data_IF_823110840249
#
_entry.id   IF_823110840249
#
_cell.length_a   1.000
_cell.length_b   1.000
_cell.length_c   1.000
_cell.angle_alpha   90.00
_cell.angle_beta   90.00
_cell.angle_gamma   90.00
#
_symmetry.space_group_name_H-M   'P 1'
#
loop_
_entity.id
_entity.type
_entity.pdbx_description
1 polymer ?
#
# COMPACT_ATOMS: atom_id res chain seq x y z
N UNK A 1 -25.45 23.47 0.52
CA UNK A 1 -26.82 23.36 -0.58
C UNK A 1 -27.33 25.01 -1.03
N UNK A 2 -26.60 26.02 -0.32
CA UNK A 2 -27.38 27.28 -0.63
C UNK A 2 -26.87 28.01 -1.74
N UNK A 3 -26.05 27.34 -2.67
CA UNK A 3 -24.80 28.29 -3.98
C UNK A 3 -25.52 27.80 -5.22
N UNK A 4 -26.22 26.51 -5.40
CA UNK A 4 -26.29 26.00 -6.79
C UNK A 4 -27.72 26.85 -7.52
N UNK A 5 -28.60 27.63 -6.61
CA UNK A 5 -29.50 27.84 -7.04
C UNK A 5 -29.04 29.94 -7.25
N UNK A 6 -28.46 30.12 -6.49
CA UNK A 6 -27.95 31.62 -7.40
C UNK A 6 -27.06 31.73 -8.77
N UNK A 7 -26.41 30.74 -8.94
CA UNK A 7 -25.67 30.58 -10.02
C UNK A 7 -26.93 30.27 -11.57
N UNK A 8 -27.68 29.42 -11.15
CA UNK A 8 -29.00 29.86 -11.98
C UNK A 8 -29.46 30.83 -12.92
N UNK A 9 -29.83 32.18 -12.38
CA UNK A 9 -29.93 32.92 -12.42
C UNK A 9 -29.34 33.95 -13.67
N UNK A 10 -28.16 33.53 -12.66
CA UNK A 10 -27.14 35.03 -13.57
C UNK A 10 -26.38 33.94 -14.79
N UNK A 11 -26.30 32.54 -14.71
CA UNK A 11 -26.19 32.09 -16.27
C UNK A 11 -27.40 32.78 -17.26
N UNK A 12 -28.44 33.13 -17.07
CA UNK A 12 -29.43 33.08 -17.94
C UNK A 12 -29.15 34.63 -18.86
N UNK A 13 -28.41 35.06 -18.22
CA UNK A 13 -27.92 36.76 -18.95
C UNK A 13 -26.26 36.49 -19.29
N UNK A 14 -25.22 35.72 -18.22
CA UNK A 14 -24.22 35.75 -18.93
C UNK A 14 -23.78 34.68 -18.91
N UNK A 15 -23.67 34.15 -20.18
CA UNK A 15 -23.25 32.82 -20.69
C UNK A 15 -21.63 32.78 -20.97
N UNK A 16 -20.34 32.15 -20.69
CA UNK A 16 -19.66 32.27 -20.67
C UNK A 16 -19.14 31.94 -22.11
N UNK A 17 -19.54 31.08 -22.93
CA UNK A 17 -19.37 30.35 -24.20
C UNK A 17 -19.47 31.38 -25.18
N UNK A 18 -20.77 32.57 -24.73
CA UNK A 18 -20.51 33.41 -25.77
C UNK A 18 -19.43 34.82 -25.84
N UNK A 19 -19.58 35.04 -26.99
CA UNK A 19 -18.65 36.13 -27.08
C UNK A 19 -19.43 37.49 -26.12
N UNK A 20 -18.47 38.32 -25.64
CA UNK A 20 -18.91 39.86 -25.00
C UNK A 20 -20.13 40.51 -25.61
N UNK A 21 -19.91 40.72 -26.80
CA UNK A 21 -20.63 41.17 -27.82
C UNK A 21 -22.06 40.90 -28.20
N UNK A 22 -21.98 39.34 -28.06
CA UNK A 22 -23.00 38.70 -28.67
C UNK A 22 -24.30 38.53 -27.07
N UNK A 23 -23.88 38.85 -26.23
CA UNK A 23 -24.38 38.59 -24.66
C UNK A 23 -25.57 39.61 -25.07
N UNK A 24 -26.73 39.26 -24.64
CA UNK A 24 -28.32 40.07 -24.72
C UNK A 24 -28.29 41.28 -23.77
N UNK A 25 -27.51 41.35 -22.86
CA UNK A 25 -27.94 42.59 -22.07
C UNK A 25 -26.77 43.58 -22.77
N UNK A 26 -25.40 43.17 -23.32
CA UNK A 26 -24.64 43.88 -23.50
C UNK A 26 -25.10 44.71 -24.56
N UNK A 27 -25.89 44.06 -25.32
CA UNK A 27 -26.51 44.65 -27.11
C UNK A 27 -27.82 45.70 -26.81
N UNK A 28 -28.41 45.37 -25.47
CA UNK A 28 -29.94 46.08 -25.33
C UNK A 28 -29.42 47.04 -24.39
N UNK A 29 -28.24 47.35 -23.90
CA UNK A 29 -27.66 48.24 -23.25
C UNK A 29 -27.31 49.29 -24.38
N UNK A 30 -26.61 48.76 -25.17
CA UNK A 30 -25.59 49.50 -26.36
C UNK A 30 -27.11 50.18 -27.46
N UNK A 31 -27.99 49.51 -27.42
CA UNK A 31 -29.45 50.08 -27.88
C UNK A 31 -30.21 51.10 -26.97
N UNK A 32 -30.27 50.71 -25.85
CA UNK A 32 -30.91 51.78 -24.89
C UNK A 32 -30.14 53.15 -25.00
N UNK A 33 -28.95 53.17 -24.58
CA UNK A 33 -28.12 54.38 -24.50
C UNK A 33 -27.95 54.90 -26.19
N UNK A 34 -27.95 54.43 -27.09
CA UNK A 34 -28.08 55.15 -28.10
C UNK A 34 -29.24 55.37 -28.57
N UNK A 35 -30.51 55.14 -28.57
CA UNK A 35 -31.24 55.62 -28.73
C UNK A 35 -31.65 56.74 -27.56
N UNK A 36 -31.30 56.43 -26.26
CA UNK A 36 -31.83 57.63 -25.23
C UNK A 36 -30.69 58.95 -26.06
N UNK A 37 -29.81 59.03 -26.52
CA UNK A 37 -28.44 59.56 -27.32
C UNK A 37 -29.12 60.49 -28.42
N UNK A 38 -30.03 59.56 -29.25
CA UNK A 38 -30.53 59.77 -30.57
C UNK A 38 -31.89 60.66 -30.26
N UNK A 39 -32.73 60.42 -29.10
CA UNK A 39 -33.52 61.17 -28.83
C UNK A 39 -33.51 62.65 -28.57
N UNK A 40 -32.68 62.62 -27.57
CA UNK A 40 -32.01 63.91 -26.92
C UNK A 40 -31.52 64.74 -28.48
N UNK A 41 -30.59 64.10 -29.25
CA UNK A 41 -30.24 64.57 -30.36
C UNK A 41 -31.15 65.15 -31.21
N UNK A 42 -32.16 64.75 -31.75
CA UNK A 42 -33.61 65.34 -32.61
C UNK A 42 -34.07 65.80 -31.54
N UNK A 43 -34.31 65.99 -30.29
CA UNK A 43 -35.22 67.33 -29.28
C UNK A 43 -33.84 68.27 -29.68
N UNK A 44 -32.61 68.31 -29.18
CA UNK A 44 -31.80 69.85 -29.92
C UNK A 44 -31.82 69.97 -31.42
N UNK A 45 -32.18 69.18 -31.96
CA UNK A 45 -32.27 69.57 -33.71
C UNK A 45 -33.39 70.18 -34.10
N UNK A 46 -34.74 70.16 -33.53
CA UNK A 46 -36.06 70.64 -33.64
C UNK A 46 -36.28 71.73 -32.56
N UNK A 47 -35.58 72.03 -31.90
CA UNK A 47 -36.09 72.96 -30.79
C UNK A 47 -34.70 73.83 -30.87
N UNK A 48 -33.73 74.27 -31.81
CA UNK A 48 -32.95 74.78 -31.99
C UNK A 48 -33.06 75.35 -33.28
N UNK A 49 -32.50 76.86 -33.99
CA UNK A 49 -32.28 77.27 -34.82
C UNK A 49 -30.63 77.25 -35.58
N UNK A 50 -30.53 75.99 -35.86
CA UNK A 50 -28.96 75.30 -36.36
C UNK A 50 -28.71 76.17 -37.78
N UNK A 51 -27.47 76.81 -37.60
CA UNK A 51 -27.14 76.86 -39.27
C UNK A 51 -25.82 75.89 -39.15
N UNK A 52 -25.90 75.41 -41.00
CA UNK A 52 -24.91 73.98 -41.45
C UNK A 52 -23.24 75.15 -41.31
N UNK A 53 -22.53 75.20 -40.83
CA UNK A 53 -21.05 75.77 -41.03
C UNK A 53 -20.04 74.82 -40.83
N UNK A 54 -19.39 74.29 -42.07
CA UNK A 54 -18.36 73.99 -41.69
C UNK A 54 -16.96 73.96 -41.71
N UNK A 55 -16.93 75.17 -41.20
CA UNK A 55 -15.96 75.93 -40.48
C UNK A 55 -15.57 75.32 -39.49
N UNK A 56 -14.22 76.01 -38.85
CA UNK A 56 -13.55 75.14 -37.14
C UNK A 56 -14.20 75.84 -36.45
N UNK A 57 -15.17 76.93 -36.38
CA UNK A 57 -16.55 77.54 -35.69
C UNK A 57 -17.32 76.36 -35.65
N UNK A 58 -17.93 75.76 -36.90
CA UNK A 58 -19.02 75.12 -36.92
C UNK A 58 -18.78 73.58 -35.82
N UNK A 59 -17.41 73.05 -36.17
CA UNK A 59 -17.38 72.38 -35.26
C UNK A 59 -17.46 72.44 -34.08
N UNK A 60 -16.44 73.53 -33.26
CA UNK A 60 -16.84 73.83 -32.05
C UNK A 60 -18.06 74.22 -31.29
N UNK A 61 -19.14 74.62 -32.07
CA UNK A 61 -20.31 74.52 -32.06
C UNK A 61 -21.23 73.21 -31.89
N UNK A 62 -20.83 72.72 -32.82
CA UNK A 62 -21.37 71.11 -32.66
C UNK A 62 -21.07 70.18 -31.57
N UNK A 63 -19.77 70.17 -31.27
CA UNK A 63 -19.34 69.72 -30.05
C UNK A 63 -19.68 70.49 -28.48
N UNK A 64 -19.92 71.18 -28.81
CA UNK A 64 -20.82 72.91 -27.40
C UNK A 64 -21.94 72.21 -27.33
N UNK A 65 -23.06 72.44 -28.44
CA UNK A 65 -24.74 72.08 -28.65
C UNK A 65 -24.78 70.38 -28.21
N UNK A 66 -24.07 69.53 -28.71
CA UNK A 66 -24.12 67.90 -28.83
C UNK A 66 -23.64 67.74 -27.43
N UNK A 67 -23.05 68.46 -26.47
CA UNK A 67 -22.37 67.92 -25.40
C UNK A 67 -23.04 67.02 -24.46
N UNK A 68 -24.43 66.93 -24.58
CA UNK A 68 -25.03 66.29 -23.90
C UNK A 68 -25.21 64.84 -24.13
N UNK A 69 -25.93 64.77 -25.41
CA UNK A 69 -25.76 63.53 -26.25
C UNK A 69 -24.88 62.91 -25.88
N UNK A 70 -23.57 63.76 -26.82
CA UNK A 70 -22.03 62.72 -26.74
C UNK A 70 -22.01 62.21 -25.41
N UNK A 71 -22.07 62.89 -24.24
CA UNK A 71 -22.40 62.85 -22.79
C UNK A 71 -22.56 61.09 -22.01
N UNK A 72 -23.78 61.45 -22.64
CA UNK A 72 -24.39 59.98 -23.05
C UNK A 72 -24.08 58.96 -23.61
N UNK A 73 -23.38 58.87 -24.70
CA UNK A 73 -22.80 57.71 -25.74
C UNK A 73 -21.47 57.95 -24.32
N UNK A 74 -21.03 58.50 -23.61
CA UNK A 74 -19.81 57.74 -23.34
C UNK A 74 -19.74 57.51 -21.83
N UNK A 75 -20.87 57.50 -21.77
CA UNK A 75 -21.14 56.33 -20.27
C UNK A 75 -20.81 54.78 -21.29
N UNK A 76 -21.39 54.45 -22.20
CA UNK A 76 -20.87 53.30 -22.73
C UNK A 76 -19.43 52.31 -22.38
N UNK A 77 -18.40 53.13 -22.43
CA UNK A 77 -17.08 52.87 -21.87
C UNK A 77 -17.11 52.85 -20.67
N UNK A 78 -17.67 53.00 -19.34
CA UNK A 78 -17.29 52.65 -18.29
C UNK A 78 -18.39 51.38 -18.06
N UNK A 79 -19.07 51.73 -18.23
CA UNK A 79 -20.42 50.60 -18.40
C UNK A 79 -20.53 48.96 -19.18
N UNK A 80 -19.05 49.66 -20.17
CA UNK A 80 -19.19 47.84 -21.43
C UNK A 80 -17.33 47.39 -20.15
N UNK A 81 -16.76 48.46 -19.61
CA UNK A 81 -15.45 47.96 -19.24
C UNK A 81 -16.24 46.82 -17.44
N UNK A 82 -17.00 47.74 -16.78
CA UNK A 82 -17.64 46.40 -15.85
C UNK A 82 -17.65 45.33 -16.62
N UNK A 83 -18.96 45.22 -17.42
CA UNK A 83 -19.59 44.30 -18.10
C UNK A 83 -18.31 43.17 -18.65
N UNK A 84 -17.21 43.74 -19.44
CA UNK A 84 -16.18 42.53 -19.30
C UNK A 84 -15.24 42.45 -18.59
N UNK A 85 -15.43 43.25 -17.64
CA UNK A 85 -15.03 42.92 -16.52
C UNK A 85 -15.55 41.36 -15.68
N UNK A 86 -16.74 41.77 -15.48
CA UNK A 86 -17.63 40.68 -14.92
C UNK A 86 -18.09 39.32 -15.62
N UNK A 87 -17.89 39.47 -16.98
CA UNK A 87 -18.03 38.15 -17.84
C UNK A 87 -16.67 37.80 -18.00
N UNK A 88 -15.32 37.94 -18.27
CA UNK A 88 -14.28 37.21 -17.97
C UNK A 88 -14.35 36.95 -16.13
N UNK A 89 -15.08 37.45 -15.26
CA UNK A 89 -14.54 36.50 -14.06
C UNK A 89 -15.67 35.34 -14.09
N UNK A 90 -16.65 35.48 -14.78
CA UNK A 90 -17.99 34.03 -15.12
C UNK A 90 -17.10 33.25 -15.72
N UNK A 91 -16.56 33.44 -16.95
CA UNK A 91 -15.80 32.55 -17.43
C UNK A 91 -14.36 31.75 -17.08
N UNK A 92 -14.09 32.89 -16.01
CA UNK A 92 -12.85 31.95 -15.30
C UNK A 92 -13.08 31.32 -14.63
N UNK A 93 -14.71 31.68 -13.66
CA UNK A 93 -15.40 30.51 -12.65
C UNK A 93 -15.70 28.93 -13.37
N UNK A 94 -16.33 29.05 -14.62
CA UNK A 94 -16.59 28.28 -15.38
C UNK A 94 -15.66 26.85 -15.80
N UNK A 95 -14.50 27.93 -16.26
CA UNK A 95 -13.30 27.22 -16.38
C UNK A 95 -12.55 26.43 -14.86
N UNK A 96 -12.23 27.13 -13.55
CA UNK A 96 -12.03 26.70 -12.77
C UNK A 96 -13.16 25.58 -12.43
N UNK A 97 -14.29 25.69 -12.84
CA UNK A 97 -15.74 24.29 -12.50
C UNK A 97 -14.85 23.27 -13.28
N UNK A 98 -14.91 23.42 -14.55
CA UNK A 98 -14.39 22.06 -15.66
C UNK A 98 -12.97 21.25 -15.34
N UNK A 99 -12.03 22.72 -15.25
CA UNK A 99 -11.15 21.38 -14.35
C UNK A 99 -10.78 20.94 -13.24
N UNK A 100 -11.69 21.34 -12.20
CA UNK A 100 -11.93 20.74 -11.02
C UNK A 100 -12.62 19.49 -11.38
N UNK A 101 -13.60 19.22 -11.84
CA UNK A 101 -14.51 17.82 -12.54
C UNK A 101 -12.94 17.12 -13.43
N UNK A 102 -12.05 17.51 -14.24
CA UNK A 102 -10.98 17.19 -15.01
C UNK A 102 -9.75 16.19 -13.71
N UNK A 103 -9.49 17.53 -13.25
CA UNK A 103 -8.65 16.30 -11.82
C UNK A 103 -9.43 15.82 -11.53
N UNK A 104 -10.70 15.86 -10.75
CA UNK A 104 -11.63 14.19 -9.91
C UNK A 104 -11.09 13.29 -11.18
N UNK A 105 -11.25 13.35 -12.40
CA UNK A 105 -11.76 12.12 -13.00
C UNK A 105 -10.03 11.62 -13.55
N UNK A 106 -9.24 12.29 -13.83
CA UNK A 106 -7.84 12.21 -13.28
C UNK A 106 -6.92 11.12 -12.47
N UNK A 107 -7.70 11.88 -11.46
CA UNK A 107 -6.93 10.72 -9.94
C UNK A 107 -8.02 10.02 -9.87
N UNK A 108 -8.87 9.77 -10.27
CA UNK A 108 -9.99 8.70 -10.31
C UNK A 108 -8.99 7.67 -11.24
N UNK A 109 -8.76 7.81 -12.61
CA UNK A 109 -8.94 7.26 -13.70
C UNK A 109 -6.70 6.56 -13.16
N UNK A 110 -5.64 7.32 -12.29
CA UNK A 110 -4.69 7.01 -12.03
C UNK A 110 -4.69 6.36 -10.97
N UNK A 111 -5.95 6.56 -9.98
CA UNK A 111 -5.71 5.17 -8.96
C UNK A 111 -6.06 3.98 -9.15
N UNK A 112 -7.23 3.71 -9.94
CA UNK A 112 -7.31 2.72 -10.79
C UNK A 112 -6.34 1.98 -11.88
N UNK A 113 -5.11 2.77 -12.73
CA UNK A 113 -4.14 2.67 -13.34
C UNK A 113 -3.13 2.09 -12.51
N UNK A 114 -2.31 2.70 -11.41
CA UNK A 114 -1.97 2.11 -10.75
C UNK A 114 -2.14 0.99 -9.62
N UNK A 115 -3.43 0.68 -9.69
CA UNK A 115 -4.19 -0.32 -8.75
C UNK A 115 -3.30 -1.70 -9.72
N UNK A 116 -4.04 -1.31 -10.76
CA UNK A 116 -4.01 -2.81 -11.64
C UNK A 116 -2.16 -2.77 -11.96
N UNK A 117 -1.62 -1.72 -12.10
CA UNK A 117 -0.35 -1.62 -12.19
C UNK A 117 0.42 -2.84 -11.34
N UNK A 118 0.11 -2.09 -9.65
CA UNK A 118 0.55 -3.01 -8.50
C UNK A 118 0.81 -4.02 -8.65
N UNK A 119 -0.81 -4.31 -8.78
CA UNK A 119 -1.00 -6.27 -8.88
C UNK A 119 -0.12 -7.00 -10.02
N UNK A 120 -0.14 -6.31 -11.16
CA UNK A 120 0.27 -6.89 -12.48
C UNK A 120 2.02 -7.52 -11.74
N UNK A 121 2.74 -6.47 -11.47
CA UNK A 121 3.96 -6.06 -11.38
C UNK A 121 4.11 -6.98 -9.95
N UNK A 122 3.38 -7.32 -8.64
CA UNK A 122 3.51 -8.34 -7.73
C UNK A 122 2.74 -9.65 -7.91
N UNK A 123 2.12 -9.95 -9.41
CA UNK A 123 1.41 -11.10 -9.50
C UNK A 123 2.87 -11.62 -10.66
N UNK A 124 4.11 -10.74 -11.19
CA UNK A 124 4.97 -11.14 -12.00
C UNK A 124 5.85 -11.54 -10.72
N UNK A 125 6.13 -10.87 -9.64
CA UNK A 125 6.77 -10.94 -8.58
C UNK A 125 6.72 -12.42 -8.09
N UNK A 126 5.55 -12.60 -7.73
CA UNK A 126 5.03 -14.10 -6.76
C UNK A 126 5.27 -14.97 -8.71
N UNK A 127 5.68 -14.99 -9.74
CA UNK A 127 5.79 -16.07 -10.34
C UNK A 127 7.11 -16.20 -10.58
N UNK A 128 7.80 -15.48 -10.36
CA UNK A 128 9.73 -15.44 -9.96
C UNK A 128 10.22 -16.03 -8.40
N UNK A 129 9.45 -15.44 -7.89
CA UNK A 129 9.97 -16.00 -5.86
C UNK A 129 8.75 -16.84 -5.32
N UNK A 130 7.72 -16.87 -5.84
CA UNK A 130 6.84 -17.97 -5.04
C UNK A 130 7.20 -19.22 -5.56
N UNK A 131 6.42 -20.06 -5.02
CA UNK A 131 6.00 -21.50 -5.05
C UNK A 131 4.62 -21.78 -5.88
N UNK A 132 4.48 -22.57 -6.93
CA UNK A 132 3.24 -22.41 -7.76
C UNK A 132 2.14 -23.07 -7.19
N UNK A 133 2.22 -23.32 -5.58
CA UNK A 133 0.90 -23.38 -5.25
C UNK A 133 0.43 -21.83 -4.42
N UNK A 134 1.65 -21.29 -4.23
CA UNK A 134 1.42 -19.71 -3.95
C UNK A 134 0.63 -19.04 -4.86
N UNK A 135 1.43 -19.15 -6.18
CA UNK A 135 0.72 -18.46 -7.07
C UNK A 135 -0.33 -18.49 -7.68
N UNK A 136 -1.19 -19.77 -7.19
CA UNK A 136 -2.42 -19.89 -7.17
C UNK A 136 -2.99 -19.31 -6.61
N UNK A 137 -2.89 -18.74 -5.51
CA UNK A 137 -3.67 -17.77 -4.67
C UNK A 137 -2.97 -16.27 -4.57
N UNK A 138 -2.21 -16.16 -5.19
CA UNK A 138 -1.29 -14.76 -5.19
C UNK A 138 -2.69 -13.62 -5.06
N UNK A 139 -3.66 -13.76 -6.14
CA UNK A 139 -4.99 -12.70 -5.87
C UNK A 139 -5.35 -12.09 -4.34
N UNK A 140 -5.91 -13.58 -3.80
CA UNK A 140 -5.87 -13.33 -2.34
C UNK A 140 -4.62 -13.05 -1.42
N UNK A 141 -3.72 -13.46 -1.15
CA UNK A 141 -2.63 -13.12 -0.78
C UNK A 141 -1.75 -11.72 -1.06
N UNK A 142 -2.53 -10.94 -1.98
CA UNK A 142 -2.70 -9.12 -2.66
C UNK A 142 -3.55 -9.19 -1.65
N UNK A 143 -4.75 -9.12 -1.62
CA UNK A 143 -5.92 -8.80 -0.82
C UNK A 143 -5.44 -8.84 0.45
N UNK A 144 -5.03 -9.42 1.13
CA UNK A 144 -4.69 -9.66 2.61
C UNK A 144 -3.28 -8.43 2.53
N UNK A 145 -2.22 -8.74 2.10
CA UNK A 145 -1.26 -7.97 2.25
C UNK A 145 -1.60 -6.30 1.94
N UNK A 146 -2.17 -6.53 1.23
CA UNK A 146 -2.36 -4.75 0.40
C UNK A 146 -3.81 -4.10 0.58
N UNK A 147 -4.49 -4.28 1.51
CA UNK A 147 -5.77 -3.88 1.31
C UNK A 147 -6.09 -2.74 1.13
N UNK A 148 -5.08 -1.90 1.02
CA UNK A 148 -5.77 -0.24 1.20
C UNK A 148 -5.15 0.19 -0.60
N UNK A 149 -4.69 -1.66 -1.18
CA UNK A 149 -4.25 -0.61 -2.88
C UNK A 149 -5.04 0.05 -3.80
N UNK A 150 -6.21 0.00 -3.35
CA UNK A 150 -7.55 0.70 -4.23
C UNK A 150 -7.16 1.80 -3.90
N UNK A 151 -6.90 2.48 -2.76
CA UNK A 151 -6.64 4.24 -2.19
C UNK A 151 -5.40 4.07 -2.56
N UNK A 152 -4.44 4.03 -3.40
CA UNK A 152 -2.83 3.94 -3.70
C UNK A 152 -2.27 3.94 -2.36
N UNK A 153 -2.44 3.34 -1.67
CA UNK A 153 -1.97 2.95 -0.62
C UNK A 153 -1.38 1.67 -0.61
N UNK A 154 0.36 0.87 -1.09
CA UNK A 154 0.98 0.11 -1.70
C UNK A 154 1.60 -0.24 -0.62
N UNK A 155 1.43 -0.06 0.64
CA UNK A 155 2.57 -0.64 1.67
C UNK A 155 1.86 -2.23 2.03
N UNK A 156 2.77 -2.48 2.54
CA UNK A 156 2.27 -4.14 3.42
C UNK A 156 1.30 -3.19 4.22
N UNK A 157 0.35 -4.74 4.63
CA UNK A 157 -0.20 -4.27 5.94
C UNK A 157 0.08 -4.46 7.25
N UNK A 158 0.51 -3.74 8.21
CA UNK A 158 0.70 -4.30 9.18
C UNK A 158 0.27 -5.20 10.19
N UNK A 159 -0.98 -5.32 10.51
CA UNK A 159 -2.08 -6.15 10.96
C UNK A 159 -1.87 -7.34 10.58
N UNK A 160 -1.82 -7.64 9.36
CA UNK A 160 -1.66 -8.59 8.35
C UNK A 160 -0.15 -8.93 9.27
N UNK A 161 0.69 -8.74 8.81
CA UNK A 161 2.29 -9.05 9.41
C UNK A 161 2.39 -9.27 10.66
N UNK A 162 2.04 -8.46 11.65
CA UNK A 162 1.43 -8.75 12.96
C UNK A 162 0.43 -10.09 13.49
N UNK A 163 -0.39 -10.06 13.05
CA UNK A 163 -1.20 -11.64 12.91
C UNK A 163 -0.36 -12.50 12.29
N UNK A 164 0.22 -12.15 11.63
CA UNK A 164 1.34 -13.92 10.43
C UNK A 164 2.92 -14.29 11.72
N UNK A 165 2.74 -12.75 12.72
CA UNK A 165 4.06 -13.16 13.73
C UNK A 165 3.72 -13.29 14.62
N UNK A 166 2.35 -12.95 15.51
CA UNK A 166 1.54 -13.83 16.74
C UNK A 166 1.08 -14.96 16.31
N UNK A 167 0.75 -15.87 15.26
CA UNK A 167 0.47 -16.90 15.06
C UNK A 167 1.97 -18.24 15.32
N UNK A 168 3.15 -17.06 14.61
CA UNK A 168 4.40 -18.15 14.39
C UNK A 168 4.72 -18.28 15.78
N UNK A 169 4.73 -16.83 16.57
CA UNK A 169 4.99 -16.89 18.47
C UNK A 169 4.19 -18.34 19.01
N UNK A 170 3.29 -18.02 19.08
CA UNK A 170 2.47 -19.38 19.59
C UNK A 170 2.63 -20.24 19.23
N UNK A 171 2.74 -20.56 18.06
CA UNK A 171 3.25 -22.04 17.24
C UNK A 171 3.90 -22.22 18.14
N UNK A 172 5.35 -21.81 17.98
CA UNK A 172 6.81 -21.94 18.47
C UNK A 172 6.54 -22.07 20.05
N UNK A 173 5.77 -21.58 20.41
CA UNK A 173 5.81 -21.53 22.61
C UNK A 173 4.95 -22.95 22.44
N UNK A 174 3.96 -22.72 21.83
CA UNK A 174 3.19 -24.77 22.01
C UNK A 174 4.09 -25.88 21.72
N UNK A 175 4.71 -25.36 20.52
CA UNK A 175 6.11 -26.70 20.30
C UNK A 175 7.02 -26.51 21.46
N UNK A 176 7.68 -25.60 22.00
CA UNK A 176 8.31 -25.41 23.29
C UNK A 176 8.03 -26.05 23.89
N UNK A 177 6.60 -25.77 24.70
CA UNK A 177 6.45 -26.16 25.92
C UNK A 177 5.34 -27.64 25.87
N UNK A 178 4.86 -27.77 24.94
CA UNK A 178 3.94 -29.44 25.06
C UNK A 178 4.63 -30.25 24.28
N UNK A 179 5.75 -30.26 23.91
CA UNK A 179 6.70 -31.11 23.39
C UNK A 179 6.79 -32.72 23.37
N UNK A 180 6.88 -33.11 25.11
CA UNK A 180 6.49 -34.27 25.64
C UNK A 180 5.32 -34.98 25.86
N UNK A 181 4.17 -33.94 26.02
CA UNK A 181 2.40 -34.43 25.77
C UNK A 181 2.21 -35.02 24.95
N UNK A 182 1.29 -35.77 25.37
CA UNK A 182 -0.35 -36.29 24.58
C UNK A 182 -0.82 -35.33 23.63
N UNK A 183 -0.90 -34.34 23.88
CA UNK A 183 -1.82 -33.19 23.70
C UNK A 183 -1.40 -32.36 22.87
N UNK A 184 -0.10 -32.70 22.51
CA UNK A 184 0.59 -31.57 21.38
C UNK A 184 -0.29 -32.14 20.28
N UNK A 185 -0.68 -33.23 19.72
CA UNK A 185 -1.17 -33.05 18.78
C UNK A 185 -2.85 -32.37 18.12
N UNK A 186 -2.95 -32.04 19.34
CA UNK A 186 -4.59 -31.42 18.89
C UNK A 186 -3.93 -29.99 19.01
N UNK A 187 -3.20 -29.66 19.90
CA UNK A 187 -2.98 -27.92 19.90
C UNK A 187 -2.42 -27.86 18.44
N UNK A 188 -1.30 -28.89 18.01
CA UNK A 188 -0.43 -28.68 16.72
C UNK A 188 -1.88 -28.27 15.33
N UNK A 189 -2.94 -29.60 15.59
CA UNK A 189 -3.60 -29.58 14.17
C UNK A 189 -4.55 -28.30 14.16
N UNK A 190 -5.05 -27.75 15.65
CA UNK A 190 -5.63 -26.54 15.38
C UNK A 190 -4.97 -25.31 15.06
N UNK A 191 -3.54 -25.41 15.43
CA UNK A 191 -2.90 -24.18 14.55
C UNK A 191 -2.55 -24.12 13.13
N UNK A 192 -2.20 -25.05 13.03
CA UNK A 192 -2.16 -25.92 11.44
C UNK A 192 -3.44 -25.57 10.81
N UNK A 193 -4.49 -25.46 11.24
CA UNK A 193 -5.96 -25.52 10.31
C UNK A 193 -5.91 -23.58 10.50
N UNK A 194 -5.73 -23.37 11.66
CA UNK A 194 -6.40 -21.60 11.89
C UNK A 194 -4.61 -21.03 10.43
N UNK A 195 -3.58 -21.34 10.39
CA UNK A 195 -2.23 -20.94 9.66
C UNK A 195 -2.97 -21.47 8.22
N UNK A 196 -3.44 -22.80 8.40
CA UNK A 196 -4.45 -22.67 6.58
C UNK A 196 -5.16 -22.11 6.15
N UNK A 197 -6.03 -21.80 7.12
CA UNK A 197 -7.26 -20.61 7.03
C UNK A 197 -6.64 -19.12 6.39
N UNK A 198 -5.56 -18.84 6.95
CA UNK A 198 -4.95 -17.67 6.41
C UNK A 198 -3.89 -17.83 5.12
N UNK A 199 -3.38 -19.36 4.92
CA UNK A 199 -2.49 -19.34 3.76
C UNK A 199 -3.41 -20.40 2.88
N UNK A 200 -3.91 -19.72 1.86
CA UNK A 200 -4.61 -20.70 0.49
C UNK A 200 -3.70 -21.64 -0.06
N UNK A 201 -3.15 -22.18 0.22
CA UNK A 201 -2.05 -23.24 -0.47
C UNK A 201 -2.14 -24.03 -0.83
N UNK A 202 -2.25 -24.80 -1.65
CA UNK A 202 -2.93 -26.58 -2.13
C UNK A 202 -2.02 -27.05 -1.74
N UNK A 203 -0.36 -26.62 -1.50
CA UNK A 203 0.92 -27.47 -1.35
C UNK A 203 0.47 -27.82 0.28
N UNK A 204 -0.05 -27.01 1.05
CA UNK A 204 0.37 -27.60 2.49
C UNK A 204 -0.96 -28.84 2.69
N UNK A 205 -1.99 -28.58 2.30
CA UNK A 205 -2.62 -29.69 2.17
C UNK A 205 -2.15 -30.97 1.92
N UNK A 206 -1.65 -30.86 0.39
CA UNK A 206 -0.87 -32.09 -0.23
C UNK A 206 0.15 -32.45 1.01
N UNK A 207 1.01 -31.78 1.25
CA UNK A 207 1.77 -32.07 2.53
C UNK A 207 1.61 -32.63 3.78
N UNK A 208 0.32 -32.21 4.14
CA UNK A 208 -0.58 -32.86 5.24
C UNK A 208 -1.24 -33.96 4.93
N UNK A 209 -1.42 -34.31 4.18
CA UNK A 209 -1.99 -35.88 3.27
C UNK A 209 -1.23 -36.44 3.35
N UNK A 210 0.35 -36.03 2.48
CA UNK A 210 1.23 -37.02 3.07
C UNK A 210 2.18 -37.63 4.15
N UNK A 211 1.79 -36.24 5.08
CA UNK A 211 2.29 -36.58 6.49
C UNK A 211 1.19 -37.52 7.09
N UNK A 212 -0.14 -37.00 6.96
CA UNK A 212 -1.10 -38.25 6.93
C UNK A 212 -0.83 -39.60 7.22
N UNK A 213 -0.16 -39.70 5.78
CA UNK A 213 0.04 -40.89 5.89
C UNK A 213 1.40 -41.77 5.99
N UNK A 214 2.37 -40.56 6.67
CA UNK A 214 3.68 -41.52 6.78
C UNK A 214 3.34 -41.09 8.28
N UNK A 215 2.62 -40.82 9.15
CA UNK A 215 2.22 -40.41 10.84
C UNK A 215 1.50 -41.80 10.88
N UNK A 216 0.43 -42.54 10.11
CA UNK A 216 -0.38 -43.30 10.25
C UNK A 216 0.59 -44.79 10.08
N UNK A 217 1.58 -44.44 9.14
CA UNK A 217 2.62 -45.89 9.09
C UNK A 217 3.79 -45.84 10.31
N UNK A 218 4.05 -45.19 11.11
CA UNK A 218 4.44 -44.40 12.26
C UNK A 218 3.70 -45.17 13.58
N UNK A 219 3.08 -44.84 13.20
CA UNK A 219 1.84 -44.95 14.41
C UNK A 219 1.21 -46.72 15.19
N UNK A 220 1.96 -47.01 13.78
CA UNK A 220 2.31 -48.91 14.31
C UNK A 220 3.14 -49.11 14.92
N UNK A 221 4.32 -48.51 15.23
CA UNK A 221 5.50 -48.51 16.11
C UNK A 221 4.83 -47.90 17.77
N UNK A 222 5.10 -48.84 18.38
CA UNK A 222 4.80 -48.27 19.85
C UNK A 222 5.26 -47.86 20.91
N UNK A 223 6.74 -46.86 19.95
CA UNK A 223 7.39 -45.59 20.94
C UNK A 223 6.51 -44.36 20.39
N UNK A 224 6.09 -43.72 21.45
CA UNK A 224 5.16 -42.09 21.46
C UNK A 224 6.37 -41.61 21.48
N UNK A 225 7.03 -41.79 22.04
CA UNK A 225 8.32 -40.32 21.88
C UNK A 225 9.06 -40.11 20.40
N UNK A 226 8.78 -41.13 20.26
CA UNK A 226 9.48 -41.01 17.93
C UNK A 226 8.00 -40.75 17.71
N UNK A 227 6.77 -41.32 17.71
CA UNK A 227 5.85 -40.32 17.35
C UNK A 227 5.22 -39.03 17.72
N UNK A 228 5.93 -37.73 18.62
CA UNK A 228 5.76 -37.20 18.89
C UNK A 228 6.95 -36.30 18.01
N UNK A 229 8.02 -36.88 18.45
CA UNK A 229 9.15 -35.98 17.33
C UNK A 229 8.98 -35.60 16.20
N UNK A 230 8.45 -36.65 15.23
CA UNK A 230 8.60 -37.06 13.68
C UNK A 230 7.10 -35.55 13.39
N UNK A 231 6.30 -35.87 14.23
CA UNK A 231 4.75 -34.78 14.30
C UNK A 231 5.64 -33.32 14.36
N UNK A 232 6.45 -33.13 15.37
CA UNK A 232 6.95 -31.79 16.04
C UNK A 232 8.12 -31.49 14.83
N UNK A 233 8.89 -32.32 14.28
CA UNK A 233 9.74 -32.23 12.98
C UNK A 233 9.08 -31.51 11.68
N UNK A 234 7.87 -32.18 11.32
CA UNK A 234 6.88 -32.01 10.27
C UNK A 234 6.61 -30.61 10.24
N UNK A 235 5.85 -30.30 11.65
CA UNK A 235 5.14 -29.08 12.03
C UNK A 235 6.35 -27.87 11.37
N UNK A 236 7.31 -28.13 12.61
CA UNK A 236 8.00 -27.26 12.01
C UNK A 236 8.81 -26.97 10.79
N UNK A 237 8.91 -27.93 9.88
CA UNK A 237 9.05 -27.83 8.41
C UNK A 237 8.16 -27.10 7.75
N UNK A 238 7.18 -27.29 7.81
CA UNK A 238 5.94 -26.55 7.27
C UNK A 238 5.86 -25.24 7.32
N UNK A 239 5.71 -25.15 9.04
CA UNK A 239 5.95 -23.79 9.45
C UNK A 239 6.92 -23.17 8.14
N UNK A 240 8.21 -23.69 8.79
CA UNK A 240 8.92 -22.87 8.02
C UNK A 240 8.79 -22.62 6.43
N UNK A 241 8.27 -23.19 5.83
CA UNK A 241 7.81 -23.48 4.52
C UNK A 241 6.65 -22.32 3.88
N UNK A 242 5.70 -22.68 4.89
CA UNK A 242 4.62 -21.09 4.49
C UNK A 242 5.16 -19.59 5.20
N UNK A 243 6.32 -20.11 5.74
CA UNK A 243 6.95 -18.54 6.48
C UNK A 243 7.18 -18.10 5.25
N UNK A 244 8.58 -18.66 5.25
CA UNK A 244 9.07 -17.97 3.43
C UNK A 244 8.38 -17.66 2.48
N UNK A 245 6.92 -18.30 2.35
CA UNK A 245 6.14 -17.98 1.15
C UNK A 245 5.59 -16.34 1.71
N UNK A 246 5.40 -16.64 2.65
CA UNK A 246 4.60 -15.13 3.57
C UNK A 246 5.41 -13.85 3.04
N UNK A 247 6.66 -14.48 4.01
CA UNK A 247 7.48 -13.20 3.99
C UNK A 247 7.96 -12.89 2.63
N UNK A 248 8.45 -14.12 1.47
CA UNK A 248 9.21 -13.73 0.10
C UNK A 248 7.44 -12.96 -0.21
N UNK A 249 6.57 -13.10 -0.02
CA UNK A 249 5.42 -12.22 -1.00
C UNK A 249 5.35 -10.98 -0.54
N UNK A 250 5.23 -10.66 1.43
CA UNK A 250 5.27 -9.17 1.80
C UNK A 250 6.73 -8.39 1.25
N UNK A 251 8.09 -9.57 1.06
CA UNK A 251 8.86 -8.42 0.39
C UNK A 251 8.89 -8.25 -0.96
N UNK A 252 8.11 -8.08 -1.33
CA UNK A 252 7.55 -7.14 -2.52
C UNK A 252 7.46 -5.58 -2.04
N UNK A 253 7.36 -5.43 -1.14
CA UNK A 253 7.41 -3.99 -0.74
C UNK A 253 8.57 -3.54 0.16
N UNK A 254 9.27 -2.83 -0.37
CA UNK A 254 10.66 -2.53 -0.63
C UNK A 254 10.99 -1.88 1.20
N UNK A 255 9.87 -1.25 1.56
CA UNK A 255 10.26 -0.75 2.99
C UNK A 255 10.29 -1.84 3.95
N UNK A 256 9.18 -3.21 3.55
CA UNK A 256 9.07 -4.11 4.71
C UNK A 256 10.20 -4.78 5.21
N UNK A 257 10.49 -5.05 6.60
CA UNK A 257 11.41 -5.20 7.54
C UNK A 257 11.21 -7.02 8.01
N UNK A 258 11.60 -8.00 7.07
CA UNK A 258 11.16 -9.23 7.88
C UNK A 258 11.63 -9.14 9.56
N UNK A 259 10.31 -9.72 10.37
CA UNK A 259 11.35 -9.43 12.05
C UNK A 259 12.65 -10.21 12.12
N UNK A 260 12.94 -9.79 12.82
CA UNK A 260 14.23 -10.26 13.16
C UNK A 260 14.30 -11.87 13.30
N UNK A 261 13.53 -12.02 14.34
CA UNK A 261 13.25 -13.30 14.79
C UNK A 261 12.81 -14.66 13.53
N UNK A 262 12.48 -13.79 12.62
CA UNK A 262 11.84 -15.24 11.34
C UNK A 262 13.65 -14.72 10.48
N UNK A 263 13.86 -13.42 10.52
CA UNK A 263 15.28 -13.32 9.66
C UNK A 263 16.27 -14.26 10.12
N UNK A 264 16.25 -14.90 11.30
CA UNK A 264 17.13 -15.79 12.21
C UNK A 264 16.85 -17.55 11.76
N UNK A 265 15.19 -17.07 11.76
CA UNK A 265 14.67 -18.65 11.39
C UNK A 265 14.74 -18.67 10.24
N UNK A 266 14.88 -18.13 8.75
CA UNK A 266 15.24 -18.19 6.94
C UNK A 266 16.52 -18.32 7.13
N UNK A 267 17.38 -17.84 7.58
CA UNK A 267 18.91 -17.64 7.24
C UNK A 267 19.52 -19.14 8.10
N UNK A 268 18.79 -19.93 9.08
CA UNK A 268 19.40 -21.25 9.69
C UNK A 268 19.34 -22.31 8.26
N UNK A 269 20.14 -21.90 7.15
CA UNK A 269 20.26 -23.19 6.33
C UNK A 269 20.14 -24.35 6.28
N UNK A 270 19.98 -24.72 7.82
CA UNK A 270 20.05 -25.90 8.54
C UNK A 270 19.01 -26.32 10.10
N UNK A 271 18.07 -26.51 9.91
CA UNK A 271 17.29 -26.40 10.90
C UNK A 271 17.64 -28.07 11.38
N UNK A 272 17.94 -28.85 10.95
CA UNK A 272 18.22 -30.55 11.20
C UNK A 272 19.75 -29.97 11.93
N UNK A 273 20.22 -29.05 12.41
CA UNK A 273 21.31 -28.53 13.00
C UNK A 273 21.57 -28.89 14.59
N UNK A 274 20.51 -28.32 14.96
CA UNK A 274 19.73 -28.47 16.23
C UNK A 274 20.10 -29.64 16.81
N UNK A 275 18.74 -30.50 15.96
CA UNK A 275 18.20 -31.55 15.67
C UNK A 275 19.49 -33.37 15.76
N UNK A 276 20.56 -33.27 15.00
CA UNK A 276 21.42 -33.51 14.97
C UNK A 276 22.04 -33.62 16.34
N UNK A 277 22.09 -32.63 16.64
CA UNK A 277 23.02 -32.14 18.21
C UNK A 277 22.47 -32.98 19.42
N UNK A 278 20.93 -33.01 19.27
CA UNK A 278 20.06 -33.81 20.31
C UNK A 278 20.05 -35.05 20.40
N UNK A 279 19.05 -35.61 18.94
CA UNK A 279 19.71 -36.84 18.75
C UNK A 279 20.88 -38.16 18.60
N UNK A 280 21.63 -37.67 18.42
CA UNK A 280 22.99 -37.82 18.70
C UNK A 280 23.68 -38.47 19.90
N UNK A 281 22.70 -37.72 21.30
CA UNK A 281 22.49 -38.67 22.45
C UNK A 281 21.44 -39.60 22.88
N UNK A 282 20.73 -40.03 21.51
CA UNK A 282 19.57 -40.97 21.97
C UNK A 282 19.93 -41.33 20.43
N UNK A 283 21.02 -43.26 20.61
CA UNK A 283 21.49 -43.57 19.16
C UNK A 283 20.57 -44.53 18.43
N UNK A 284 19.60 -44.56 18.91
CA UNK A 284 18.52 -45.36 18.23
C UNK A 284 17.63 -44.39 17.08
N UNK A 285 17.54 -43.45 17.19
CA UNK A 285 16.95 -42.38 16.55
C UNK A 285 17.62 -42.24 15.22
N UNK A 286 18.43 -41.90 15.38
CA UNK A 286 19.39 -41.88 14.12
C UNK A 286 19.31 -42.88 12.81
N UNK A 287 19.37 -44.51 13.21
CA UNK A 287 19.25 -45.37 12.49
C UNK A 287 17.56 -45.09 11.41
N UNK A 288 16.83 -44.51 12.05
CA UNK A 288 15.50 -44.87 11.57
C UNK A 288 14.99 -43.89 10.36
N UNK A 289 15.73 -42.74 11.27
CA UNK A 289 16.01 -41.00 10.01
C UNK A 289 17.23 -40.98 9.24
N UNK A 290 18.07 -42.05 9.25
CA UNK A 290 18.91 -42.16 7.96
C UNK A 290 18.42 -42.85 6.69
N UNK A 291 16.90 -43.64 7.03
CA UNK A 291 16.42 -44.35 6.21
C UNK A 291 15.28 -43.56 5.60
N UNK A 292 14.79 -42.15 5.80
CA UNK A 292 14.14 -40.86 5.85
C UNK A 292 14.91 -39.92 4.63
N UNK A 293 16.22 -39.77 4.97
CA UNK A 293 17.20 -39.15 4.60
C UNK A 293 17.73 -39.55 3.12
N UNK A 294 17.33 -41.30 2.87
CA UNK A 294 17.49 -41.66 1.46
C UNK A 294 16.45 -41.10 0.36
N UNK A 295 14.68 -40.88 0.91
CA UNK A 295 13.83 -40.22 0.18
C UNK A 295 14.44 -38.86 -0.30
N UNK A 296 14.94 -38.05 0.45
CA UNK A 296 15.52 -36.39 -0.16
C UNK A 296 16.74 -36.62 -0.91
N UNK A 297 17.76 -37.91 -0.65
CA UNK A 297 18.73 -37.76 -1.98
C UNK A 297 18.17 -38.14 -3.55
N UNK A 298 17.16 -38.52 -3.73
CA UNK A 298 16.64 -38.37 -4.98
C UNK A 298 16.28 -37.03 -5.68
N UNK A 299 16.71 -36.04 -5.31
CA UNK A 299 16.64 -34.71 -5.80
C UNK A 299 17.66 -33.86 -5.94
N UNK A 300 19.12 -34.70 -5.91
CA UNK A 300 20.49 -33.87 -6.19
C UNK A 300 21.30 -34.88 -6.84
N UNK A 301 21.03 -35.27 -8.15
CA UNK A 301 21.98 -35.16 -9.40
C UNK A 301 23.14 -34.15 -9.55
N UNK A 302 23.78 -33.91 -8.85
CA UNK A 302 25.24 -33.75 -9.27
C UNK A 302 26.73 -33.89 -8.47
N UNK A 303 27.27 -34.55 -9.06
CA UNK A 303 28.51 -35.11 -8.85
C UNK A 303 29.06 -35.54 -7.23
N UNK A 304 29.20 -36.54 -7.18
CA UNK A 304 29.84 -37.61 -5.75
C UNK A 304 31.39 -37.57 -5.70
N UNK A 305 32.37 -37.12 -7.17
CA UNK A 305 33.70 -37.50 -7.35
C UNK A 305 34.57 -36.16 -6.45
N UNK A 306 34.52 -36.05 -5.32
CA UNK A 306 35.72 -35.89 -4.25
C UNK A 306 35.20 -35.81 -2.73
N UNK A 307 36.34 -35.86 -1.99
CA UNK A 307 36.70 -35.86 -0.65
C UNK A 307 36.39 -37.21 0.27
N UNK A 308 37.39 -37.89 0.09
CA UNK A 308 37.56 -38.34 1.35
C UNK A 308 38.36 -37.92 2.56
N UNK A 309 38.36 -38.42 3.95
CA UNK A 309 39.52 -38.53 4.76
C UNK A 309 39.42 -37.65 5.93
N UNK A 310 38.89 -38.07 7.49
CA UNK A 310 39.30 -38.05 8.44
C UNK A 310 39.91 -36.34 9.40
N UNK A 311 38.87 -36.49 10.51
CA UNK A 311 40.05 -36.24 11.95
C UNK A 311 38.70 -36.81 12.82
N UNK A 312 39.44 -37.40 13.87
CA UNK A 312 39.38 -38.19 15.14
C UNK A 312 38.45 -37.87 16.03
N UNK A 313 37.75 -38.18 16.85
CA UNK A 313 36.98 -37.45 18.19
C UNK A 313 38.03 -37.19 19.25
N UNK A 314 37.97 -36.50 20.46
CA UNK A 314 38.70 -36.03 21.09
C UNK A 314 39.50 -34.63 20.91
N UNK A 315 38.98 -33.57 20.84
CA UNK A 315 39.14 -32.32 22.01
C UNK A 315 38.19 -30.84 21.87
N UNK A 316 37.33 -31.54 22.25
CA UNK A 316 36.34 -29.76 22.16
C UNK A 316 36.65 -29.23 23.46
N UNK A 317 37.67 -28.97 23.75
CA UNK A 317 37.98 -27.82 24.47
C UNK A 317 37.50 -26.70 25.70
N UNK A 318 37.86 -27.35 26.98
CA UNK A 318 37.05 -26.74 27.92
C UNK A 318 36.85 -24.82 27.93
N UNK A 319 38.42 -24.58 27.32
CA UNK A 319 38.13 -23.33 26.81
C UNK A 319 37.65 -22.61 26.39
N UNK A 320 36.69 -23.13 25.40
CA UNK A 320 35.39 -22.76 24.31
C UNK A 320 34.41 -22.54 25.75
N UNK A 321 34.11 -23.90 26.58
CA UNK A 321 32.54 -23.69 27.61
C UNK A 321 33.20 -22.75 28.29
N UNK A 322 34.22 -22.25 29.08
CA UNK A 322 34.95 -20.80 29.75
C UNK A 322 34.38 -19.55 28.94
N UNK A 323 34.81 -19.48 27.56
CA UNK A 323 34.25 -18.47 26.85
C UNK A 323 32.78 -18.26 26.83
N UNK A 324 31.99 -19.01 26.74
CA UNK A 324 30.60 -19.17 26.67
C UNK A 324 29.54 -18.60 27.83
N UNK A 325 30.48 -19.29 28.78
CA UNK A 325 30.24 -19.32 29.76
C UNK A 325 30.36 -17.66 30.67
N UNK A 326 32.00 -17.32 30.36
CA UNK A 326 32.12 -15.31 30.24
C UNK A 326 30.94 -14.83 29.42
N UNK A 327 30.73 -14.91 28.38
CA UNK A 327 29.39 -14.10 27.15
C UNK A 327 28.43 -13.82 28.09
N UNK A 328 27.74 -15.10 28.20
CA UNK A 328 26.61 -15.15 29.08
C UNK A 328 26.27 -14.01 30.41
N UNK A 329 27.85 -14.43 31.24
CA UNK A 329 27.81 -13.43 32.50
C UNK A 329 28.14 -12.47 32.02
N UNK A 330 28.56 -11.58 31.23
CA UNK A 330 28.61 -10.67 30.44
C UNK A 330 27.44 -10.33 30.01
N UNK A 331 26.86 -10.68 29.62
CA UNK A 331 25.48 -10.07 28.78
C UNK A 331 24.24 -10.28 29.89
N UNK A 332 24.34 -10.41 30.84
CA UNK A 332 23.06 -10.64 32.26
C UNK A 332 23.75 -9.15 33.09
N UNK A 333 25.10 -9.10 33.10
CA UNK A 333 25.78 -7.71 33.82
C UNK A 333 25.53 -6.14 32.97
N UNK A 334 25.54 -6.85 31.62
CA UNK A 334 24.85 -5.56 31.02
C UNK A 334 23.42 -5.22 30.81
N UNK A 335 22.63 -6.64 30.88
CA UNK A 335 20.92 -6.25 30.72
C UNK A 335 20.59 -5.85 32.49
N UNK A 336 21.48 -6.06 33.71
CA UNK A 336 21.15 -5.50 34.93
C UNK A 336 21.67 -4.04 35.08
N UNK A 337 22.89 -3.37 34.34
CA UNK A 337 22.95 -2.41 34.66
C UNK A 337 22.02 -1.57 33.66
N UNK A 338 21.51 -1.46 32.44
CA UNK A 338 20.59 -1.10 32.18
C UNK A 338 19.55 -0.96 32.23
N UNK A 339 18.67 -1.64 33.18
CA UNK A 339 17.76 -2.01 33.91
C UNK A 339 17.54 -0.78 35.10
N UNK A 340 19.11 -0.65 35.89
CA UNK A 340 19.51 -0.03 37.26
C UNK A 340 19.06 1.56 36.72
N UNK A 341 20.25 2.02 35.00
CA UNK A 341 20.09 3.16 34.44
C UNK A 341 18.39 3.97 33.99
N UNK A 342 17.47 2.82 34.04
CA UNK A 342 16.15 3.07 33.27
C UNK A 342 15.52 3.17 34.92
N UNK A 343 15.81 2.72 35.83
CA UNK A 343 14.90 2.64 37.02
C UNK A 343 15.29 4.26 38.34
N UNK A 344 16.71 4.41 37.64
CA UNK A 344 17.17 5.70 37.69
C UNK A 344 16.33 6.99 36.91
N UNK A 345 16.52 7.04 35.89
CA UNK A 345 16.05 7.48 35.38
C UNK A 345 13.98 8.33 35.42
N UNK A 346 13.58 7.32 35.42
CA UNK A 346 12.08 7.07 36.26
C UNK A 346 12.05 7.81 37.62
N UNK A 347 13.06 7.80 38.42
CA UNK A 347 13.25 8.13 39.81
C UNK A 347 13.49 9.90 39.76
N UNK A 348 13.96 10.15 38.50
CA UNK A 348 14.50 11.45 38.77
C UNK A 348 13.54 12.22 37.34
N UNK A 349 12.14 11.51 37.04
CA UNK A 349 11.22 12.45 36.26
C UNK A 349 9.88 12.67 37.64
#
# INVERSE_FOLDING_TARGET
MRNEDYDLNERKWFHPEIGFFDLKIVRATIIVITCASMVISLLIIFNSDLEMNLSYIGWNNFITIFKVPLGILAILIPLGAIYATHHRSIQTLEQMKQTRMQLKMTASQNEFSNYYKHLEEFEKYCREHCDENVYQHRRSLYQLSFPKSRESHYSANNEFIESVNHLIFEFSCDVNDHWLDSDLNENITLHTEALLAITPTGRNLELLYQYQQVSKSLYNRKNLATKNMVTFHVSCCFLNLMMRDVIDACSFDTEFSAPVFLRSLLLDENPWRLFEETSREEGDVIKSLNKIRFVDETFETINKDELFLCISEKDFNQKQKIKIKKAINLHALNKSALQHKERQASVAR
#
